data_IF_827369442158
#
_entry.id   IF_827369442158
#
_cell.length_a   1.000
_cell.length_b   1.000
_cell.length_c   1.000
_cell.angle_alpha   90.00
_cell.angle_beta   90.00
_cell.angle_gamma   90.00
#
_symmetry.space_group_name_H-M   'P 1'
#
loop_
_entity.id
_entity.type
_entity.pdbx_description
1 polymer ?
#
# COMPACT_ATOMS: atom_id res chain seq x y z
N UNK A 1 22.40 71.42 -11.15
CA UNK A 1 22.24 70.76 -9.76
C UNK A 1 20.75 69.68 -9.53
N UNK A 2 20.76 69.07 -10.47
CA UNK A 2 19.62 67.92 -10.42
C UNK A 2 19.55 66.51 -11.40
N UNK A 3 20.63 65.56 -10.88
CA UNK A 3 20.24 63.81 -10.81
C UNK A 3 21.39 62.88 -10.95
N UNK A 4 21.02 63.02 -9.48
CA UNK A 4 22.16 61.96 -8.59
C UNK A 4 21.12 60.67 -8.16
N UNK A 5 19.81 60.95 -7.94
CA UNK A 5 19.11 60.16 -6.64
C UNK A 5 18.78 58.81 -7.18
N UNK A 6 18.24 59.06 -8.88
CA UNK A 6 17.41 57.93 -9.37
C UNK A 6 18.54 56.01 -9.61
N UNK A 7 19.79 56.66 -9.25
CA UNK A 7 20.53 55.26 -9.79
C UNK A 7 20.96 54.36 -8.15
N UNK A 8 20.78 55.09 -6.86
CA UNK A 8 20.95 54.09 -6.12
C UNK A 8 19.92 53.31 -5.58
N UNK A 9 18.32 54.02 -5.84
CA UNK A 9 17.18 53.08 -5.79
C UNK A 9 16.98 51.92 -6.45
N UNK A 10 17.32 51.98 -8.02
CA UNK A 10 17.64 50.68 -8.85
C UNK A 10 18.36 49.82 -8.17
N UNK A 11 19.73 50.34 -8.02
CA UNK A 11 20.95 49.06 -7.51
C UNK A 11 20.46 48.29 -6.36
N UNK A 12 19.65 49.09 -5.03
CA UNK A 12 19.00 48.79 -4.16
C UNK A 12 18.12 47.76 -3.96
N UNK A 13 17.01 47.76 -5.24
CA UNK A 13 15.77 46.87 -5.66
C UNK A 13 16.17 45.81 -6.54
N UNK A 14 17.80 45.93 -7.70
CA UNK A 14 18.02 44.92 -7.92
C UNK A 14 19.03 43.91 -7.02
N UNK A 15 20.10 44.15 -5.90
CA UNK A 15 20.42 43.36 -4.84
C UNK A 15 19.53 42.58 -4.14
N UNK A 16 18.48 43.40 -3.73
CA UNK A 16 17.38 42.45 -2.49
C UNK A 16 16.69 41.31 -3.87
N UNK A 17 16.32 41.64 -5.22
CA UNK A 17 15.87 40.99 -5.58
C UNK A 17 16.46 39.33 -6.02
N UNK A 18 18.19 39.70 -6.06
CA UNK A 18 19.07 38.79 -6.10
C UNK A 18 19.48 38.02 -4.92
N UNK A 19 19.15 38.64 -3.73
CA UNK A 19 19.10 38.23 -3.03
C UNK A 19 17.87 37.31 -2.28
N UNK A 20 16.42 37.44 -2.42
CA UNK A 20 15.47 36.99 -2.60
C UNK A 20 15.99 35.47 -3.61
N UNK A 21 16.23 35.90 -4.68
CA UNK A 21 16.38 34.92 -5.80
C UNK A 21 17.07 33.71 -5.02
N UNK A 22 18.24 34.10 -4.64
CA UNK A 22 19.20 33.43 -3.99
C UNK A 22 19.05 32.51 -2.75
N UNK A 23 18.16 33.36 -1.73
CA UNK A 23 17.14 32.77 -0.32
C UNK A 23 16.48 31.79 -0.89
N UNK A 24 15.74 32.27 -1.80
CA UNK A 24 14.30 31.10 -2.12
C UNK A 24 15.56 29.91 -3.00
N UNK A 25 16.61 30.09 -3.77
CA UNK A 25 16.77 28.70 -4.69
C UNK A 25 17.66 28.01 -3.42
N UNK A 26 18.25 28.27 -1.83
CA UNK A 26 18.95 27.83 -0.79
C UNK A 26 17.71 27.19 0.05
N UNK A 27 16.36 27.85 0.48
CA UNK A 27 15.37 27.29 0.61
C UNK A 27 14.79 26.39 0.04
N UNK A 28 14.59 26.17 -1.46
CA UNK A 28 14.59 25.07 -2.50
C UNK A 28 15.45 24.06 -2.02
N UNK A 29 16.97 24.07 -1.87
CA UNK A 29 17.86 23.28 -2.27
C UNK A 29 17.87 22.43 -1.01
N UNK A 30 17.43 23.57 0.50
CA UNK A 30 17.08 22.78 1.74
C UNK A 30 16.20 22.14 1.73
N UNK A 31 14.72 22.35 1.24
CA UNK A 31 13.57 21.84 1.25
C UNK A 31 13.99 20.61 0.13
N UNK A 32 14.26 20.26 -0.57
CA UNK A 32 14.32 19.08 -1.86
C UNK A 32 15.72 18.14 -0.81
N UNK A 33 16.81 18.93 -0.46
CA UNK A 33 17.40 17.62 0.63
C UNK A 33 16.98 17.31 2.22
N UNK A 34 15.77 18.04 2.27
CA UNK A 34 14.82 17.44 3.36
C UNK A 34 14.23 16.37 2.73
N UNK A 35 13.38 16.02 1.74
CA UNK A 35 12.61 15.30 1.01
C UNK A 35 13.32 14.01 1.03
N UNK A 36 14.33 13.47 0.76
CA UNK A 36 15.47 11.98 0.82
C UNK A 36 14.69 11.03 1.67
N UNK A 37 14.11 9.96 1.08
CA UNK A 37 13.63 9.21 1.41
C UNK A 37 14.72 8.74 2.65
N UNK A 38 16.08 8.39 2.20
CA UNK A 38 17.39 7.64 3.14
C UNK A 38 17.99 8.68 4.36
N UNK A 39 16.97 9.31 5.42
CA UNK A 39 17.14 10.43 6.02
C UNK A 39 16.87 9.92 7.54
N UNK A 40 17.51 9.89 8.29
CA UNK A 40 17.19 9.69 10.29
C UNK A 40 16.57 10.42 10.67
N UNK A 41 14.95 9.95 10.97
CA UNK A 41 13.74 10.97 11.31
C UNK A 41 13.18 10.53 12.53
N UNK A 42 12.86 10.96 13.02
CA UNK A 42 11.67 10.54 13.76
C UNK A 42 10.46 9.96 13.31
N UNK A 43 9.54 8.78 14.20
CA UNK A 43 8.81 8.38 13.94
C UNK A 43 7.64 8.82 13.16
N UNK A 44 6.79 10.04 14.15
CA UNK A 44 6.08 10.63 13.58
C UNK A 44 6.55 11.78 12.80
N UNK A 45 7.86 12.16 12.24
CA UNK A 45 8.04 12.87 11.13
C UNK A 45 7.96 12.12 10.10
N UNK A 46 8.44 10.53 9.79
CA UNK A 46 8.03 9.22 8.75
C UNK A 46 6.76 9.67 8.66
N UNK A 47 5.83 9.61 9.55
CA UNK A 47 4.35 9.89 9.15
C UNK A 47 4.09 10.94 8.45
N UNK A 48 4.30 12.26 8.85
CA UNK A 48 3.87 13.12 8.49
C UNK A 48 4.38 13.55 7.13
N UNK A 49 5.79 12.98 6.71
CA UNK A 49 6.23 13.46 5.29
C UNK A 49 5.47 12.33 4.51
N UNK A 50 6.09 10.72 5.27
CA UNK A 50 4.69 10.32 4.15
C UNK A 50 3.36 9.92 3.81
N UNK A 51 3.16 11.05 4.57
CA UNK A 51 1.21 11.36 4.10
C UNK A 51 1.47 12.83 3.29
N UNK A 52 2.49 13.65 3.61
CA UNK A 52 2.65 15.14 2.20
C UNK A 52 2.94 14.72 0.81
N UNK A 53 3.79 13.81 1.05
CA UNK A 53 4.44 13.16 -0.11
C UNK A 53 3.20 12.73 -1.56
N UNK A 54 2.43 12.18 -1.27
CA UNK A 54 1.59 11.98 -2.28
C UNK A 54 0.78 12.68 -2.33
N UNK A 55 -0.27 13.42 -1.15
CA UNK A 55 -0.83 14.63 -1.29
C UNK A 55 -0.18 15.80 -2.19
N UNK A 56 1.03 16.12 -1.89
CA UNK A 56 1.65 16.89 -3.21
C UNK A 56 1.73 17.14 -4.74
N UNK A 57 2.10 15.25 -4.64
CA UNK A 57 1.82 14.79 -6.20
C UNK A 57 1.02 14.40 -6.36
N UNK A 58 -0.08 14.14 -5.79
CA UNK A 58 -1.39 13.09 -6.45
C UNK A 58 -1.36 13.13 -7.93
N UNK A 59 -1.72 14.00 -8.87
CA UNK A 59 -1.68 14.33 -10.01
C UNK A 59 -0.49 13.25 -10.69
N UNK A 60 0.52 13.76 -10.31
CA UNK A 60 1.90 12.55 -11.02
C UNK A 60 1.51 11.45 -10.73
N UNK A 61 1.02 10.82 -9.80
CA UNK A 61 1.27 9.91 -8.72
C UNK A 61 -0.30 8.96 -10.20
N UNK A 62 -1.30 9.56 -10.17
CA UNK A 62 -2.65 8.92 -10.65
C UNK A 62 -2.16 9.26 -12.04
N UNK A 63 -1.39 9.90 -12.78
CA UNK A 63 -1.03 9.29 -13.87
C UNK A 63 -0.33 8.38 -14.31
N UNK A 64 0.72 8.06 -13.66
CA UNK A 64 1.87 6.68 -13.22
C UNK A 64 0.22 5.32 -12.84
N UNK A 65 0.07 5.38 -11.97
CA UNK A 65 -0.60 4.71 -11.48
C UNK A 65 -1.89 3.75 -12.15
N UNK A 66 -2.46 4.47 -13.17
CA UNK A 66 -3.84 4.95 -13.94
C UNK A 66 -3.94 3.31 -14.08
N UNK A 67 -3.26 3.03 -15.21
CA UNK A 67 -2.69 1.40 -15.86
C UNK A 67 -3.65 -0.04 -14.73
N UNK A 68 -2.58 0.18 -13.63
CA UNK A 68 -2.72 -0.67 -12.34
C UNK A 68 -4.18 -0.17 -11.54
N UNK A 69 -4.83 0.68 -11.46
CA UNK A 69 -5.86 0.85 -10.63
C UNK A 69 -6.99 0.48 -11.79
N UNK A 70 -6.93 0.59 -13.43
CA UNK A 70 -7.54 0.42 -14.01
C UNK A 70 -7.62 -1.45 -14.33
N UNK A 71 -6.77 -2.03 -13.72
CA UNK A 71 -6.90 -3.30 -13.80
C UNK A 71 -7.00 -3.81 -12.68
N UNK A 72 -7.06 -3.22 -11.36
CA UNK A 72 -7.94 -3.48 -10.17
C UNK A 72 -9.27 -3.05 -9.96
N UNK A 73 -9.68 -2.21 -11.05
CA UNK A 73 -11.27 -1.73 -10.90
C UNK A 73 -11.90 -2.97 -12.05
N UNK A 74 -11.53 -3.03 -12.95
CA UNK A 74 -11.86 -4.23 -13.90
C UNK A 74 -12.07 -5.38 -13.06
N UNK A 75 -10.74 -5.82 -12.53
CA UNK A 75 -10.79 -7.68 -11.31
C UNK A 75 -11.85 -7.25 -10.27
N UNK A 76 -11.87 -5.75 -9.81
CA UNK A 76 -12.99 -5.78 -9.03
C UNK A 76 -15.23 -5.80 -9.62
N UNK A 77 -14.73 -5.40 -10.66
CA UNK A 77 -16.03 -5.41 -11.38
C UNK A 77 -16.40 -6.76 -11.79
N UNK A 78 -15.36 -7.81 -12.37
CA UNK A 78 -15.74 -8.99 -12.16
C UNK A 78 -16.26 -9.68 -11.00
N UNK A 79 -15.74 -9.31 -10.01
CA UNK A 79 -16.30 -9.75 -8.71
C UNK A 79 -17.36 -9.02 -8.46
N UNK A 80 -18.18 -7.82 -8.60
CA UNK A 80 -19.47 -7.64 -8.88
C UNK A 80 -20.53 -7.96 -9.59
N UNK A 81 -19.62 -8.41 -10.70
CA UNK A 81 -21.25 -9.64 -11.62
C UNK A 81 -21.18 -10.77 -10.80
N UNK A 82 -20.15 -11.58 -10.22
CA UNK A 82 -19.76 -13.05 -10.33
C UNK A 82 -20.56 -12.79 -8.13
N UNK A 83 -20.31 -11.82 -7.50
CA UNK A 83 -20.72 -11.79 -5.82
C UNK A 83 -21.65 -12.69 -5.63
N UNK A 84 -22.81 -12.29 -6.33
CA UNK A 84 -24.07 -12.82 -5.57
C UNK A 84 -24.18 -14.62 -5.78
N UNK A 85 -23.84 -15.12 -7.37
CA UNK A 85 -23.72 -15.93 -7.45
C UNK A 85 -22.63 -17.47 -6.17
N UNK A 86 -21.86 -16.37 -6.33
CA UNK A 86 -20.75 -16.93 -5.03
C UNK A 86 -21.21 -16.99 -3.93
N UNK A 87 -21.93 -16.39 -3.31
CA UNK A 87 -21.80 -16.14 -2.02
C UNK A 87 -23.52 -16.83 -1.88
N UNK A 88 -24.25 -17.02 -2.66
CA UNK A 88 -25.67 -18.15 -2.70
C UNK A 88 -25.10 -19.45 -2.70
N UNK A 89 -23.90 -20.05 -3.58
CA UNK A 89 -23.46 -21.25 -3.42
C UNK A 89 -23.04 -21.60 -2.18
N UNK A 90 -22.00 -20.86 -1.80
CA UNK A 90 -21.60 -20.79 -0.51
C UNK A 90 -22.52 -20.74 0.90
N UNK A 91 -23.38 -20.15 0.60
CA UNK A 91 -24.25 -20.65 1.72
C UNK A 91 -24.96 -22.07 1.30
N UNK A 92 -25.43 -22.72 0.07
CA UNK A 92 -26.21 -23.67 0.25
C UNK A 92 -25.41 -24.65 0.13
N UNK A 93 -23.80 -24.30 0.07
CA UNK A 93 -22.96 -25.73 0.56
C UNK A 93 -22.86 -25.78 2.05
N UNK A 94 -22.83 -24.36 2.58
CA UNK A 94 -22.49 -24.78 4.16
C UNK A 94 -24.06 -25.37 4.74
N UNK A 95 -25.07 -25.26 4.42
CA UNK A 95 -26.34 -25.65 4.94
C UNK A 95 -26.69 -27.12 4.34
N UNK A 96 -26.02 -27.32 3.72
CA UNK A 96 -26.37 -29.01 2.86
C UNK A 96 -25.68 -29.56 3.11
N UNK A 97 -24.45 -29.35 4.17
CA UNK A 97 -23.49 -30.87 4.53
C UNK A 97 -23.29 -31.22 3.19
N UNK A 98 -23.32 -31.03 2.34
CA UNK A 98 -23.01 -31.85 0.37
C UNK A 98 -21.70 -32.01 0.43
N UNK A 99 -20.89 -33.05 -0.18
CA UNK A 99 -19.62 -32.88 -0.29
C UNK A 99 -19.18 -32.25 -1.41
N UNK A 100 -18.21 -31.38 -1.18
CA UNK A 100 -17.67 -30.36 -2.80
C UNK A 100 -17.64 -30.67 -3.33
N UNK A 101 -19.11 -30.85 -4.17
CA UNK A 101 -18.50 -30.77 -6.36
C UNK A 101 -17.85 -29.68 -6.44
N UNK A 102 -17.09 -29.66 -7.28
CA UNK A 102 -16.52 -28.14 -8.01
C UNK A 102 -17.67 -27.73 -9.15
N UNK A 103 -18.27 -26.73 -7.83
CA UNK A 103 -19.26 -26.09 -9.20
C UNK A 103 -18.51 -25.09 -9.77
N UNK A 104 -19.14 -24.33 -10.63
CA UNK A 104 -19.03 -22.88 -11.59
C UNK A 104 -18.52 -22.28 -10.70
N UNK A 105 -19.33 -21.83 -9.98
CA UNK A 105 -19.21 -20.81 -8.44
C UNK A 105 -17.60 -21.03 -7.66
N UNK A 106 -17.41 -22.24 -7.26
CA UNK A 106 -15.94 -22.05 -6.43
C UNK A 106 -15.38 -22.03 -7.78
N UNK A 107 -15.01 -22.61 -8.64
CA UNK A 107 -13.98 -22.30 -10.18
C UNK A 107 -14.03 -20.55 -10.24
N UNK A 108 -15.04 -19.83 -10.38
CA UNK A 108 -15.17 -18.64 -10.75
C UNK A 108 -14.65 -17.91 -9.34
N UNK A 109 -14.43 -18.44 -8.26
CA UNK A 109 -13.68 -17.61 -7.28
C UNK A 109 -12.60 -17.87 -6.67
N UNK A 110 -11.97 -19.15 -7.30
CA UNK A 110 -10.49 -19.53 -7.74
C UNK A 110 -9.85 -18.29 -8.35
N UNK A 111 -10.36 -18.11 -9.62
CA UNK A 111 -9.80 -17.69 -10.64
C UNK A 111 -10.36 -16.09 -10.63
N UNK A 112 -10.83 -15.26 -9.55
CA UNK A 112 -11.17 -14.16 -9.65
C UNK A 112 -10.32 -13.73 -8.23
N UNK A 113 -9.86 -14.99 -7.27
CA UNK A 113 -8.98 -15.03 -6.21
C UNK A 113 -7.71 -14.61 -7.25
N UNK A 114 -7.09 -15.51 -8.00
CA UNK A 114 -6.25 -15.18 -8.86
C UNK A 114 -5.56 -14.08 -9.25
N UNK A 115 -6.85 -13.63 -10.07
CA UNK A 115 -6.89 -12.69 -10.56
C UNK A 115 -6.57 -11.18 -9.92
N UNK A 116 -7.26 -11.10 -8.60
CA UNK A 116 -7.45 -9.89 -7.44
C UNK A 116 -5.60 -9.94 -7.35
N UNK A 117 -5.46 -11.35 -6.55
CA UNK A 117 -3.64 -11.21 -6.51
C UNK A 117 -2.97 -10.89 -7.29
N UNK A 118 -2.71 -10.66 -8.71
CA UNK A 118 -2.23 -10.00 -9.93
C UNK A 118 -2.24 -8.71 -9.94
N UNK A 119 -3.77 -8.45 -10.05
CA UNK A 119 -4.02 -6.82 -10.24
C UNK A 119 -3.58 -6.22 -8.98
N UNK A 120 -3.32 -6.76 -7.58
CA UNK A 120 -3.16 -6.12 -6.47
C UNK A 120 -1.06 -6.19 -6.52
N UNK A 121 -0.66 -7.25 -6.79
CA UNK A 121 0.89 -7.29 -6.99
C UNK A 121 1.23 -6.35 -7.92
N UNK A 122 0.63 -6.29 -8.89
CA UNK A 122 0.84 -5.29 -10.00
C UNK A 122 0.49 -3.52 -9.28
N UNK A 123 -0.36 -3.51 -9.01
CA UNK A 123 -0.44 -2.11 -8.08
C UNK A 123 0.85 -1.83 -7.11
N UNK A 124 1.11 -2.79 -6.34
CA UNK A 124 1.98 -2.85 -5.19
C UNK A 124 3.63 -2.42 -5.80
N UNK A 125 3.45 -2.66 -7.05
CA UNK A 125 4.66 -3.15 -7.99
C UNK A 125 4.99 -1.88 -8.32
N UNK A 126 4.03 -1.17 -8.89
CA UNK A 126 3.91 0.24 -9.36
C UNK A 126 4.07 0.90 -8.75
N UNK A 127 3.23 1.05 -7.02
CA UNK A 127 3.68 2.04 -6.02
C UNK A 127 4.87 1.99 -5.94
N UNK A 128 5.85 1.04 -5.51
CA UNK A 128 6.83 0.51 -5.36
C UNK A 128 7.96 1.18 -6.13
N UNK A 129 7.66 0.68 -7.34
CA UNK A 129 8.70 1.47 -8.69
C UNK A 129 8.44 3.42 -8.46
N UNK A 130 7.49 3.87 -8.11
CA UNK A 130 7.39 5.41 -7.71
C UNK A 130 8.30 5.40 -6.66
N UNK A 131 8.11 5.03 -5.71
CA UNK A 131 8.86 5.21 -4.08
C UNK A 131 10.50 4.68 -4.46
N UNK A 132 11.12 4.06 -4.93
CA UNK A 132 12.23 3.57 -5.31
C UNK A 132 12.74 4.63 -6.68
N UNK A 133 12.00 5.01 -7.58
CA UNK A 133 12.46 6.35 -7.98
C UNK A 133 12.69 7.38 -7.28
N UNK A 134 11.77 7.81 -6.62
CA UNK A 134 12.06 8.94 -5.13
C UNK A 134 13.25 8.91 -4.27
N UNK A 135 13.58 7.43 -4.53
CA UNK A 135 14.71 7.48 -3.37
C UNK A 135 15.85 7.40 -4.02
N UNK A 136 15.77 7.37 -5.36
CA UNK A 136 17.27 7.19 -6.05
C UNK A 136 17.55 8.78 -6.93
N UNK A 137 16.45 9.64 -6.90
CA UNK A 137 16.68 10.83 -7.50
C UNK A 137 16.69 11.76 -6.09
N UNK A 138 16.30 11.92 -5.27
CA UNK A 138 16.45 12.38 -4.22
C UNK A 138 15.39 13.63 -4.23
N UNK A 139 14.78 13.44 -5.26
CA UNK A 139 13.58 14.58 -5.73
C UNK A 139 12.02 14.15 -6.37
N UNK A 140 11.00 14.56 -6.50
CA UNK A 140 9.87 14.10 -7.32
C UNK A 140 10.12 14.12 -8.42
N UNK A 141 10.72 12.51 -8.80
CA UNK A 141 10.77 12.38 -10.66
C UNK A 141 9.61 12.63 -11.47
N UNK A 142 9.79 13.05 -12.98
CA UNK A 142 8.72 12.69 -13.87
C UNK A 142 8.74 11.48 -14.37
N UNK A 143 7.63 11.00 -13.33
CA UNK A 143 6.94 9.29 -13.78
C UNK A 143 6.04 9.44 -14.94
N UNK A 144 7.03 8.46 -15.89
CA UNK A 144 6.22 7.94 -17.06
C UNK A 144 5.93 6.54 -17.07
N UNK A 145 4.75 6.19 -16.91
CA UNK A 145 4.90 4.25 -17.45
C UNK A 145 5.51 4.03 -18.04
N UNK A 146 5.72 4.43 -19.82
CA UNK A 146 5.97 3.61 -20.06
C UNK A 146 7.70 3.52 -20.28
N UNK A 147 8.28 4.37 -19.69
CA UNK A 147 9.91 4.23 -19.18
C UNK A 147 10.16 3.34 -18.20
N UNK A 148 9.27 2.70 -17.52
CA UNK A 148 9.41 2.24 -16.45
C UNK A 148 9.05 0.67 -16.24
N UNK A 149 8.40 -0.34 -17.42
CA UNK A 149 7.65 -1.22 -17.29
C UNK A 149 8.49 -2.40 -17.21
N UNK A 150 9.68 -2.46 -17.37
CA UNK A 150 10.79 -3.37 -16.85
C UNK A 150 10.69 -3.30 -15.29
N UNK A 151 11.26 -2.12 -14.65
CA UNK A 151 10.90 -2.01 -13.28
C UNK A 151 9.51 -2.41 -12.80
N UNK A 152 8.40 -1.65 -12.98
CA UNK A 152 7.08 -1.86 -12.35
C UNK A 152 7.13 -3.59 -12.76
N UNK A 153 7.25 -4.39 -13.48
CA UNK A 153 7.24 -6.01 -13.93
C UNK A 153 8.23 -6.62 -13.02
N UNK A 154 9.38 -6.48 -12.30
CA UNK A 154 9.61 -6.85 -11.59
C UNK A 154 9.49 -6.51 -10.37
N UNK A 155 9.00 -4.94 -9.86
CA UNK A 155 8.55 -4.79 -8.72
C UNK A 155 7.48 -5.60 -8.22
N UNK A 156 6.43 -6.22 -9.08
CA UNK A 156 4.96 -6.91 -9.29
C UNK A 156 5.52 -8.44 -8.92
N UNK A 157 6.72 -8.60 -10.04
CA UNK A 157 6.93 -10.27 -9.38
C UNK A 157 7.60 -10.38 -7.50
N UNK A 158 8.17 -9.34 -7.11
CA UNK A 158 8.26 -9.15 -5.85
C UNK A 158 7.45 -8.94 -4.92
N UNK A 159 6.43 -8.16 -5.76
CA UNK A 159 5.44 -8.18 -4.58
C UNK A 159 4.25 -9.46 -4.81
N UNK A 160 4.27 -9.81 -5.69
CA UNK A 160 3.75 -11.47 -6.11
C UNK A 160 3.85 -12.19 -5.04
N UNK A 161 5.98 -12.35 -4.99
CA UNK A 161 6.36 -13.30 -4.02
C UNK A 161 6.64 -12.95 -2.87
N UNK A 162 6.00 -11.61 -2.20
CA UNK A 162 6.04 -11.74 -0.61
C UNK A 162 4.75 -12.17 -0.50
N UNK A 163 3.38 -11.46 -1.03
CA UNK A 163 1.78 -11.74 -0.96
C UNK A 163 2.02 -13.33 -0.67
N UNK A 164 2.61 -14.31 -2.00
CA UNK A 164 2.34 -15.81 -1.68
C UNK A 164 2.95 -16.32 -0.25
N UNK A 165 4.06 -15.75 -0.14
CA UNK A 165 4.63 -16.43 1.41
C UNK A 165 3.78 -15.94 2.29
N UNK A 166 3.38 -14.53 2.29
CA UNK A 166 2.43 -14.44 3.21
C UNK A 166 1.31 -15.34 3.82
N UNK A 167 0.44 -15.57 2.25
CA UNK A 167 -0.40 -16.56 2.26
C UNK A 167 -0.34 -17.73 2.48
N UNK A 168 0.70 -18.48 2.11
CA UNK A 168 0.85 -19.56 2.76
C UNK A 168 1.26 -19.89 3.82
N UNK A 169 2.11 -19.11 4.48
CA UNK A 169 2.77 -19.03 5.97
C UNK A 169 1.42 -18.51 6.68
N UNK A 170 0.48 -17.94 6.54
CA UNK A 170 -0.59 -17.72 7.97
C UNK A 170 -1.62 -18.64 7.25
N UNK A 171 -1.88 -19.17 6.26
CA UNK A 171 -2.71 -20.39 5.98
C UNK A 171 -2.31 -21.63 6.57
N UNK A 172 -0.94 -21.95 6.95
CA UNK A 172 0.01 -23.01 7.36
C UNK A 172 -0.19 -22.59 8.89
N UNK A 173 -0.34 -21.76 9.33
CA UNK A 173 -0.81 -21.07 10.83
C UNK A 173 -2.12 -21.32 11.08
N UNK A 174 -2.96 -20.28 10.30
CA UNK A 174 -4.65 -20.39 11.05
C UNK A 174 -5.10 -21.63 10.39
N UNK A 175 -4.90 -22.48 9.29
CA UNK A 175 -6.05 -23.77 8.94
C UNK A 175 -5.86 -24.49 10.30
N UNK A 176 -4.65 -25.19 10.57
CA UNK A 176 -4.76 -25.72 11.76
C UNK A 176 -5.25 -25.41 12.98
N UNK A 177 -5.40 -24.13 13.28
CA UNK A 177 -6.46 -23.18 14.65
C UNK A 177 -7.34 -23.46 14.21
N UNK A 178 -8.04 -22.96 12.69
CA UNK A 178 -9.55 -23.45 12.87
C UNK A 178 -9.99 -24.89 12.93
N UNK A 179 -9.15 -25.72 12.36
CA UNK A 179 -9.75 -27.29 12.20
C UNK A 179 -9.91 -27.64 13.10
N UNK A 180 -8.81 -27.54 14.31
CA UNK A 180 -8.51 -27.17 15.94
C UNK A 180 -10.14 -26.79 16.55
N UNK A 181 -10.30 -25.63 16.50
CA UNK A 181 -11.40 -24.93 17.54
C UNK A 181 -12.77 -24.80 17.05
N UNK A 182 -12.69 -24.92 15.13
CA UNK A 182 -13.70 -24.82 14.64
C UNK A 182 -14.19 -23.48 13.86
N UNK A 183 -14.51 -23.43 13.01
CA UNK A 183 -15.04 -22.48 12.05
C UNK A 183 -16.01 -21.36 13.13
N UNK A 184 -15.88 -19.95 13.28
CA UNK A 184 -16.98 -19.68 14.05
C UNK A 184 -16.62 -19.59 15.14
N UNK A 185 -15.58 -19.98 15.87
CA UNK A 185 -14.98 -19.90 17.35
C UNK A 185 -13.84 -18.25 17.26
N UNK A 186 -14.94 -17.62 18.51
CA UNK A 186 -14.21 -16.33 18.60
C UNK A 186 -12.49 -16.44 18.87
N UNK A 187 -12.15 -17.75 19.23
CA UNK A 187 -10.68 -17.72 19.70
C UNK A 187 -9.58 -17.83 18.08
N UNK A 188 -10.25 -18.30 17.46
CA UNK A 188 -9.51 -18.71 15.94
C UNK A 188 -9.40 -16.94 15.50
N UNK A 189 -10.45 -16.10 15.67
CA UNK A 189 -10.25 -15.00 15.31
C UNK A 189 -9.45 -13.79 16.46
N UNK A 190 -9.29 -14.06 17.37
CA UNK A 190 -7.76 -13.57 18.63
C UNK A 190 -6.83 -13.98 18.04
N UNK A 191 -6.72 -15.13 18.30
CA UNK A 191 -5.36 -15.82 17.49
C UNK A 191 -5.06 -15.44 16.47
N UNK A 192 -5.72 -15.44 15.22
CA UNK A 192 -4.80 -14.84 13.78
C UNK A 192 -4.95 -13.24 13.84
N UNK A 193 -5.77 -12.74 14.80
CA UNK A 193 -5.41 -11.04 14.94
C UNK A 193 -3.73 -10.87 16.08
N UNK A 194 -3.55 -12.15 16.59
CA UNK A 194 -2.02 -12.12 17.71
C UNK A 194 -1.03 -11.99 16.50
N UNK A 195 -1.27 -13.53 15.88
CA UNK A 195 -0.02 -13.71 14.68
C UNK A 195 0.14 -12.95 13.07
N UNK A 196 -1.19 -12.44 13.14
CA UNK A 196 -1.21 -11.09 12.17
C UNK A 196 -0.34 -9.75 12.75
N UNK A 197 -0.60 -9.36 14.09
CA UNK A 197 0.15 -8.50 14.46
C UNK A 197 1.67 -8.87 15.07
N UNK A 198 2.21 -10.10 15.63
CA UNK A 198 3.37 -10.41 15.74
C UNK A 198 4.25 -11.00 14.40
N UNK A 199 3.31 -11.16 13.71
CA UNK A 199 4.12 -11.89 12.26
C UNK A 199 4.97 -10.43 11.29
N UNK A 200 2.97 -10.18 11.06
CA UNK A 200 2.66 -9.39 9.51
C UNK A 200 3.34 -7.92 9.77
N UNK A 201 3.32 -6.97 11.36
CA UNK A 201 4.12 -6.29 11.29
C UNK A 201 5.98 -6.35 11.57
N UNK A 202 6.53 -7.23 11.55
CA UNK A 202 7.80 -7.32 11.38
C UNK A 202 8.28 -7.66 9.73
N UNK A 203 7.38 -8.35 9.17
CA UNK A 203 7.13 -8.95 7.81
C UNK A 203 6.78 -7.51 6.96
N UNK A 204 6.74 -6.48 7.44
CA UNK A 204 6.35 -5.17 6.56
C UNK A 204 8.20 -4.55 6.53
N UNK A 205 8.84 -5.20 7.30
CA UNK A 205 10.43 -4.62 7.02
C UNK A 205 10.87 -5.88 6.35
N UNK A 206 10.56 -6.83 5.92
CA UNK A 206 11.21 -7.91 4.73
C UNK A 206 10.64 -7.33 3.32
N UNK A 207 9.33 -6.75 4.11
CA UNK A 207 9.19 -6.44 2.55
C UNK A 207 9.60 -5.34 1.49
N UNK A 208 10.09 -4.31 2.35
CA UNK A 208 10.77 -3.03 2.44
C UNK A 208 11.49 -3.33 1.89
N UNK A 209 12.58 -3.88 2.51
CA UNK A 209 13.88 -4.19 2.18
C UNK A 209 13.58 -5.22 0.81
N UNK A 210 12.81 -6.05 0.44
CA UNK A 210 12.78 -6.36 -0.88
C UNK A 210 12.61 -5.98 -1.82
N UNK A 211 11.79 -4.75 -1.61
CA UNK A 211 11.36 -3.49 -2.61
C UNK A 211 12.29 -2.77 -2.90
N UNK A 212 12.44 -2.09 -1.90
CA UNK A 212 13.33 -1.10 -2.02
C UNK A 212 14.71 -1.15 -2.12
N UNK A 213 15.46 -2.42 -1.08
CA UNK A 213 17.08 -2.79 -0.55
C UNK A 213 17.90 -2.75 -1.91
N UNK A 214 19.21 -2.79 -1.97
CA UNK A 214 20.00 -2.96 -2.73
C UNK A 214 20.21 -4.18 -3.04
N UNK A 215 19.73 -5.31 -3.07
CA UNK A 215 20.64 -6.53 -2.95
C UNK A 215 19.33 -7.32 -4.00
N UNK A 216 18.23 -6.95 -3.24
CA UNK A 216 16.82 -7.63 -4.03
C UNK A 216 16.73 -9.16 -3.78
N UNK A 217 16.88 -9.34 -2.79
CA UNK A 217 17.02 -11.23 -3.01
C UNK A 217 16.22 -11.41 -1.83
N UNK A 218 15.08 -12.13 -1.75
CA UNK A 218 14.65 -12.37 -0.72
C UNK A 218 14.64 -13.15 0.43
N UNK A 219 15.68 -14.13 0.48
CA UNK A 219 15.99 -14.65 1.38
C UNK A 219 16.93 -13.70 2.39
N UNK A 220 17.73 -13.27 1.94
CA UNK A 220 18.75 -11.43 2.20
C UNK A 220 17.72 -10.64 3.24
N UNK A 221 16.47 -10.55 2.60
CA UNK A 221 15.27 -8.96 3.21
C UNK A 221 14.53 -10.56 4.28
N UNK A 222 14.49 -11.54 4.04
CA UNK A 222 13.84 -12.30 5.08
C UNK A 222 14.68 -12.40 6.95
N UNK A 223 15.90 -12.35 6.81
CA UNK A 223 17.00 -12.09 7.80
C UNK A 223 16.67 -10.89 8.60
N UNK A 224 16.02 -9.53 7.53
CA UNK A 224 15.97 -8.88 8.87
C UNK A 224 14.43 -8.37 9.32
N UNK A 225 13.78 -9.48 9.10
CA UNK A 225 12.89 -9.81 9.67
C UNK A 225 13.39 -9.29 11.59
N UNK A 226 14.18 -9.84 11.47
CA UNK A 226 14.88 -9.28 12.90
C UNK A 226 14.89 -7.62 13.26
N UNK A 227 14.99 -7.16 12.72
CA UNK A 227 15.09 -5.09 12.48
C UNK A 227 13.49 -5.26 12.60
N UNK A 228 12.57 -5.53 11.60
CA UNK A 228 11.32 -5.79 12.07
C UNK A 228 10.51 -5.54 13.80
N UNK A 229 11.33 -6.87 14.18
CA UNK A 229 10.98 -7.08 15.85
C UNK A 229 11.27 -5.44 16.23
N UNK A 230 12.79 -5.12 16.54
CA UNK A 230 13.27 -4.69 16.87
C UNK A 230 12.77 -3.05 16.89
N UNK A 231 11.75 -2.50 15.60
CA UNK A 231 11.17 -1.81 15.49
C UNK A 231 10.01 -1.61 15.60
N UNK A 232 9.25 -3.03 16.39
CA UNK A 232 8.16 -3.38 15.97
C UNK A 232 7.39 -2.53 16.28
N UNK A 233 7.28 -1.37 17.59
CA UNK A 233 6.30 -0.76 18.04
C UNK A 233 6.22 0.36 16.84
N UNK A 234 7.21 0.93 16.33
CA UNK A 234 7.31 2.19 15.22
C UNK A 234 6.29 1.64 13.57
N UNK A 235 6.70 0.12 13.17
CA UNK A 235 5.82 -0.36 12.13
C UNK A 235 4.54 -0.83 12.50
N UNK A 236 3.89 -0.83 14.05
CA UNK A 236 2.80 -1.19 14.39
C UNK A 236 2.12 0.32 14.72
N UNK A 237 2.66 1.30 14.94
CA UNK A 237 2.48 2.70 14.96
C UNK A 237 1.52 3.19 13.55
N UNK A 238 2.48 3.25 12.54
CA UNK A 238 2.31 3.62 11.39
C UNK A 238 1.25 2.63 10.87
N UNK A 239 0.92 1.67 11.02
CA UNK A 239 0.46 0.45 10.60
C UNK A 239 -1.21 0.49 11.25
N UNK A 240 -1.14 1.13 12.34
CA UNK A 240 -2.22 1.29 13.24
C UNK A 240 -2.97 2.74 12.85
N UNK A 241 -2.32 3.61 12.59
CA UNK A 241 -2.51 4.87 12.05
C UNK A 241 -3.14 4.85 10.69
N UNK A 242 -2.45 4.70 9.48
CA UNK A 242 -2.37 4.74 8.32
C UNK A 242 -3.96 3.37 7.90
N UNK A 243 -3.38 2.34 8.60
CA UNK A 243 -4.78 1.29 8.44
C UNK A 243 -6.21 1.35 8.71
N UNK A 244 -6.33 2.51 10.50
CA UNK A 244 -7.42 2.67 10.92
C UNK A 244 -8.11 4.06 9.59
N UNK A 245 -7.70 4.77 9.47
CA UNK A 245 -7.82 6.33 8.59
C UNK A 245 -8.42 5.71 7.69
N UNK A 246 -7.62 4.24 6.65
CA UNK A 246 -7.24 3.65 5.21
C UNK A 246 -8.68 2.93 5.63
N UNK A 247 -8.36 1.99 7.00
CA UNK A 247 -10.23 1.23 7.01
C UNK A 247 -11.66 2.55 7.10
N UNK A 248 -11.64 3.16 7.54
CA UNK A 248 -12.40 4.13 7.41
C UNK A 248 -13.20 4.79 6.08
N UNK A 249 -12.25 5.03 5.55
CA UNK A 249 -12.50 5.67 4.10
C UNK A 249 -12.78 4.56 2.98
N UNK A 250 -12.23 3.46 3.37
CA UNK A 250 -12.53 2.34 2.68
C UNK A 250 -13.96 1.35 3.06
N UNK A 251 -14.17 1.98 4.16
CA UNK A 251 -15.40 1.57 4.87
C UNK A 251 -16.83 2.13 4.24
N UNK A 252 -16.48 3.70 4.05
CA UNK A 252 -17.20 4.47 3.73
C UNK A 252 -17.52 4.08 1.87
N UNK A 253 -16.50 3.48 1.48
CA UNK A 253 -16.34 3.70 -0.14
C UNK A 253 -17.15 2.82 -0.77
N UNK A 254 -16.89 1.28 0.83
CA UNK A 254 -17.24 0.10 0.15
C UNK A 254 -19.33 -0.38 0.49
N UNK A 255 -19.64 0.70 1.26
CA UNK A 255 -20.81 0.89 1.59
C UNK A 255 -21.89 1.06 0.52
N UNK A 256 -21.89 1.27 -0.04
CA UNK A 256 -22.95 1.80 -1.24
C UNK A 256 -22.55 -0.11 -2.07
N UNK A 257 -22.02 -0.39 -2.61
CA UNK A 257 -21.33 -1.31 -3.23
C UNK A 257 -21.79 -2.81 -2.69
N UNK A 258 -21.38 -2.52 -0.78
CA UNK A 258 -22.40 -3.65 -0.08
C UNK A 258 -23.84 -4.03 0.06
N UNK A 259 -24.35 -2.32 0.29
CA UNK A 259 -25.71 -2.42 0.04
C UNK A 259 -26.31 -3.00 -0.79
N UNK A 260 -25.51 -2.84 -2.13
CA UNK A 260 -26.41 -3.32 -3.17
C UNK A 260 -26.26 -4.82 -3.75
N UNK A 261 -25.34 -5.00 -2.74
CA UNK A 261 -24.74 -6.78 -3.28
C UNK A 261 -25.58 -7.44 -2.49
N UNK A 262 -25.97 -6.73 -1.11
CA UNK A 262 -26.45 -7.53 -0.01
C UNK A 262 -28.07 -7.87 -0.55
N UNK A 263 -28.72 -6.19 -1.34
CA UNK A 263 -29.70 -6.86 -1.78
C UNK A 263 -29.95 -7.78 -2.67
N UNK A 264 -29.15 -7.93 -3.47
CA UNK A 264 -28.95 -8.65 -4.69
C UNK A 264 -28.61 -10.23 -4.21
N UNK A 265 -27.94 -10.87 -2.88
CA UNK A 265 -28.31 -11.55 -2.84
C UNK A 265 -29.56 -11.75 -1.86
N UNK A 266 -30.31 -11.07 -1.30
CA UNK A 266 -31.47 -11.28 -0.33
C UNK A 266 -32.56 -11.45 -1.25
N UNK A 267 -32.53 -11.17 -2.58
CA UNK A 267 -34.06 -10.90 -3.99
C UNK A 267 -33.00 -12.22 -4.34
N UNK A 268 -32.20 -13.19 -4.81
CA UNK A 268 -31.79 -14.11 -5.41
C UNK A 268 -32.00 -15.11 -4.38
N UNK A 269 -32.27 -15.28 -2.91
CA UNK A 269 -32.20 -16.39 -2.07
C UNK A 269 -33.79 -16.16 -1.85
N UNK A 270 -34.83 -15.31 -2.08
CA UNK A 270 -36.54 -15.15 -2.13
C UNK A 270 -36.53 -15.95 -3.09
N UNK A 271 -35.89 -15.19 -4.70
CA UNK A 271 -36.52 -16.15 -5.40
C UNK A 271 -36.04 -17.62 -5.39
N UNK A 272 -35.47 -18.32 -4.87
CA UNK A 272 -35.19 -19.58 -4.77
C UNK A 272 -36.06 -20.03 -3.65
N UNK A 273 -36.68 -19.94 -2.60
CA UNK A 273 -38.07 -19.84 -1.70
C UNK A 273 -38.92 -19.75 -2.20
N UNK A 274 -39.27 -19.33 -3.77
CA UNK A 274 -40.51 -19.04 -4.42
C UNK A 274 -41.01 -17.34 -4.21
N UNK A 275 -40.69 -16.72 -3.64
CA UNK A 275 -40.60 -15.32 -4.15
C UNK A 275 -40.48 -14.44 -5.38
N UNK A 276 -41.02 -14.39 -5.90
CA UNK A 276 -41.29 -13.11 -7.22
C UNK A 276 -40.30 -12.01 -7.09
N UNK A 277 -40.00 -11.98 -6.45
CA UNK A 277 -39.56 -9.92 -5.96
C UNK A 277 -38.31 -9.92 -6.81
N UNK A 278 -38.11 -9.43 -8.10
CA UNK A 278 -37.31 -9.35 -8.99
C UNK A 278 -36.47 -7.58 -8.78
N UNK A 279 -35.56 -7.93 -8.81
CA UNK A 279 -34.51 -6.52 -8.56
C UNK A 279 -34.92 -5.78 -10.27
N UNK A 280 -34.85 -4.56 -9.68
CA UNK A 280 -34.88 -3.53 -11.09
C UNK A 280 -33.54 -4.45 -11.98
N UNK A 281 -33.62 -4.75 -12.88
CA UNK A 281 -32.58 -4.65 -13.96
C UNK A 281 -31.52 -3.59 -14.02
N UNK A 282 -31.35 -2.43 -13.57
CA UNK A 282 -30.04 -1.85 -13.55
C UNK A 282 -29.33 -2.39 -11.90
N UNK A 283 -29.71 -2.69 -11.23
CA UNK A 283 -29.29 -2.90 -10.02
C UNK A 283 -27.55 -3.78 -10.44
N UNK A 284 -27.47 -4.75 -11.12
CA UNK A 284 -26.38 -5.66 -11.20
C UNK A 284 -25.34 -4.36 -12.45
N UNK A 285 -26.03 -3.81 -12.79
CA UNK A 285 -24.64 -2.98 -13.38
C UNK A 285 -24.10 -1.78 -12.17
N UNK A 286 -25.28 -1.20 -11.71
CA UNK A 286 -24.67 -0.04 -10.14
C UNK A 286 -23.93 -1.37 -9.23
N UNK A 287 -23.96 -2.63 -9.06
CA UNK A 287 -23.56 -3.46 -8.01
C UNK A 287 -21.76 -3.28 -8.87
N UNK A 288 -22.16 -3.45 -9.75
CA UNK A 288 -20.33 -3.18 -11.14
C UNK A 288 -19.62 -2.00 -10.84
N UNK A 289 -20.33 -0.79 -11.21
CA UNK A 289 -19.86 0.15 -11.09
C UNK A 289 -19.39 0.47 -9.46
N UNK A 290 -20.10 0.23 -8.79
CA UNK A 290 -19.83 0.79 -7.34
C UNK A 290 -18.51 -0.24 -7.01
N UNK A 291 -18.31 -1.81 -6.92
CA UNK A 291 -17.31 -2.37 -6.69
C UNK A 291 -16.01 -1.86 -7.96
N UNK A 292 -15.95 -1.41 -8.84
CA UNK A 292 -14.97 -0.72 -9.79
C UNK A 292 -14.76 0.75 -9.24
N UNK A 293 -15.93 1.42 -8.49
CA UNK A 293 -15.51 2.89 -7.78
C UNK A 293 -14.56 2.61 -6.48
N UNK A 294 -15.15 1.63 -5.71
CA UNK A 294 -14.66 1.23 -4.05
C UNK A 294 -13.06 0.84 -4.73
N UNK A 295 -13.06 0.01 -5.38
CA UNK A 295 -11.49 -0.78 -5.67
C UNK A 295 -10.71 0.72 -6.01
N UNK A 296 -10.90 1.34 -7.00
CA UNK A 296 -9.85 2.41 -6.75
C UNK A 296 -9.88 3.80 -6.26
N UNK A 297 -10.63 3.90 -5.31
CA UNK A 297 -10.68 4.63 -3.76
C UNK A 297 -10.00 4.09 -3.38
N UNK A 298 -10.40 2.67 -2.46
CA UNK A 298 -9.22 1.98 -1.64
C UNK A 298 -8.17 2.03 -2.18
N UNK A 299 -7.62 1.54 -3.69
CA UNK A 299 -6.68 1.59 -4.09
C UNK A 299 -5.48 2.95 -3.52
N UNK A 300 -6.60 4.11 -4.17
CA UNK A 300 -5.35 5.56 -3.95
C UNK A 300 -5.46 5.57 -1.90
N UNK A 301 -6.10 5.08 -0.89
CA UNK A 301 -5.89 5.52 0.25
C UNK A 301 -4.78 4.91 0.69
N UNK A 302 -4.66 3.30 0.09
CA UNK A 302 -3.53 2.65 0.29
C UNK A 302 -2.17 3.65 0.56
N UNK A 303 -1.87 4.50 -0.12
CA UNK A 303 -0.58 4.98 -0.12
C UNK A 303 -0.90 6.20 1.19
N UNK A 304 -1.93 6.63 1.94
CA UNK A 304 -1.40 6.87 3.44
C UNK A 304 -0.72 5.78 4.38
N UNK A 305 -0.64 4.25 3.83
CA UNK A 305 0.00 3.28 4.68
C UNK A 305 1.55 3.22 4.02
N UNK A 306 1.37 3.10 2.57
CA UNK A 306 2.59 2.68 2.24
C UNK A 306 3.91 3.57 2.01
N UNK A 307 3.92 4.60 1.69
CA UNK A 307 4.12 6.13 1.93
C UNK A 307 4.85 6.03 3.45
N UNK A 308 4.13 6.40 4.15
CA UNK A 308 5.08 6.36 5.79
C UNK A 308 6.05 5.13 6.20
N UNK A 309 5.52 3.76 5.41
CA UNK A 309 6.42 2.69 5.66
C UNK A 309 7.67 2.66 4.97
N UNK A 310 7.76 3.35 4.11
CA UNK A 310 8.73 3.51 2.95
C UNK A 310 9.59 4.17 3.96
N UNK A 311 8.87 5.36 4.20
CA UNK A 311 10.06 6.50 5.20
C UNK A 311 10.45 5.61 6.25
N UNK A 312 9.78 5.35 6.96
CA UNK A 312 10.60 4.44 8.61
C UNK A 312 11.42 3.63 7.96
N UNK A 313 11.58 2.81 7.25
CA UNK A 313 12.34 1.69 6.18
C UNK A 313 13.69 2.90 6.13
N UNK A 314 13.37 3.63 4.98
CA UNK A 314 14.77 4.52 4.84
C UNK A 314 15.45 5.11 6.47
N UNK A 315 14.24 5.21 6.80
CA UNK A 315 14.65 6.08 9.23
C UNK A 315 15.51 5.24 9.58
N UNK A 316 15.12 3.81 9.34
CA UNK A 316 15.77 2.85 9.69
C UNK A 316 16.96 2.48 9.61
N UNK A 317 17.11 2.45 7.56
CA UNK A 317 18.59 2.02 7.42
C UNK A 317 19.43 3.30 7.08
N UNK A 318 19.21 4.53 7.37
CA UNK A 318 20.05 5.55 7.74
C UNK A 318 20.50 5.90 8.98
N UNK A 319 19.96 5.37 9.98
CA UNK A 319 20.30 5.12 11.28
C UNK A 319 21.56 3.90 12.00
N UNK A 320 21.19 2.99 10.85
CA UNK A 320 22.40 1.88 10.32
C UNK A 320 23.66 2.28 10.06
N UNK A 321 23.33 2.82 9.00
CA UNK A 321 24.49 3.30 8.37
C UNK A 321 25.53 4.12 9.44
N UNK A 322 24.37 5.44 10.08
CA UNK A 322 25.42 6.30 10.86
C UNK A 322 25.41 5.02 12.05
N UNK A 323 24.96 4.75 12.53
CA UNK A 323 25.69 3.88 13.72
C UNK A 323 27.20 2.66 13.48
N UNK A 324 26.88 2.46 12.05
CA UNK A 324 28.20 1.83 11.57
C UNK A 324 29.40 2.66 11.63
N UNK A 325 29.03 4.05 10.76
CA UNK A 325 29.96 4.80 10.71
C UNK A 325 30.79 5.32 12.25
N UNK A 326 30.24 5.39 12.78
CA UNK A 326 30.25 5.96 14.37
C UNK A 326 31.11 4.67 14.60
N UNK A 327 31.11 3.21 14.61
CA UNK A 327 31.50 2.03 15.12
C UNK A 327 33.09 2.21 14.45
N UNK A 328 33.33 2.81 13.04
CA UNK A 328 34.36 2.50 12.50
C UNK A 328 35.43 3.07 12.55
N UNK A 329 34.75 4.75 13.07
CA UNK A 329 35.65 5.91 13.70
C UNK A 329 35.96 5.73 15.04
N UNK A 330 35.06 4.94 15.82
CA UNK A 330 35.48 4.39 17.19
C UNK A 330 37.39 4.15 17.27
N UNK A 331 36.81 2.35 16.25
CA UNK A 331 38.06 1.57 16.03
C UNK A 331 38.93 1.87 15.43
N UNK A 332 39.18 3.08 14.23
CA UNK A 332 39.80 3.94 13.90
C UNK A 332 40.78 4.54 15.18
N UNK A 333 39.76 5.28 15.85
CA UNK A 333 40.51 6.24 16.91
C UNK A 333 41.40 5.13 18.18
N UNK A 334 40.99 3.89 18.46
CA UNK A 334 41.63 3.26 19.21
C UNK A 334 42.83 2.35 18.66
N UNK A 335 42.98 1.90 16.96
CA UNK A 335 44.17 1.64 16.99
C UNK A 335 45.07 2.83 16.13
N UNK A 336 44.43 3.63 16.77
CA UNK A 336 45.56 5.00 16.69
C UNK A 336 46.43 5.35 18.05
N UNK A 337 45.68 4.20 19.31
CA UNK A 337 46.34 4.57 20.43
C UNK A 337 47.42 3.32 20.78
#
# INVERSE_FOLDING_TARGET
MLSRHGGMEKYGIFVRQKNIKVSNSIMEEKKEMDEGLFKSRSYLSCLNEGLKLPTRHILSLLRFLYPSLIAGAVVMGLWGVFFNQITVALTRWMAASEPVVLSFPLFTLIILSVLSLLADSFYMGNVMTAVFRFAAAGAWPALRFGEAKREIFNASLRALTCTLVAVVVFSLLIVPVTLWLGAGNVWVTVVSYVLLLALGVPYCMVIMDYMLGERRDFWCSLKRMKDGYQYWGAFFIILFCGGLIMGVLAAVSWLPAGILAYAGHASLMGVLEGDATDLPSYVPALVVFFFMLASVIANVFSWLTLFPLSYLYGSVEARKQEKASFEEEERRLQGLQ
#
